data_IF_507725938821
#
_entry.id   IF_507725938821
#
_cell.length_a   1.000
_cell.length_b   1.000
_cell.length_c   1.000
_cell.angle_alpha   90.00
_cell.angle_beta   90.00
_cell.angle_gamma   90.00
#
_symmetry.space_group_name_H-M   'P 1'
#
loop_
_entity.id
_entity.type
_entity.pdbx_description
1 polymer ?
#
# COMPACT_ATOMS: atom_id res chain seq x y z
N UNK A 1 14.76 36.57 -36.92
CA UNK A 1 14.07 35.04 -37.29
C UNK A 1 14.07 34.68 -35.75
N UNK A 2 12.56 34.51 -35.53
CA UNK A 2 11.79 34.07 -34.39
C UNK A 2 11.28 32.49 -34.62
N UNK A 3 11.89 31.19 -34.05
CA UNK A 3 11.53 30.29 -34.62
C UNK A 3 12.56 29.18 -33.61
N UNK A 4 12.79 29.44 -32.36
CA UNK A 4 13.26 28.28 -31.36
C UNK A 4 13.02 28.62 -30.29
N UNK A 5 11.30 28.72 -29.84
CA UNK A 5 10.85 28.68 -28.80
C UNK A 5 10.23 26.88 -28.62
N UNK A 6 10.49 26.73 -27.31
CA UNK A 6 8.89 26.17 -26.57
C UNK A 6 9.08 24.60 -26.71
N UNK A 7 9.88 23.88 -26.95
CA UNK A 7 10.48 22.31 -26.13
C UNK A 7 11.49 21.74 -25.56
N UNK A 8 11.19 21.95 -24.27
CA UNK A 8 11.34 20.82 -23.48
C UNK A 8 11.71 21.34 -21.47
N UNK A 9 10.72 22.23 -21.54
CA UNK A 9 10.36 22.75 -20.29
C UNK A 9 8.76 22.03 -19.78
N UNK A 10 9.09 20.81 -20.14
CA UNK A 10 8.03 19.78 -19.22
C UNK A 10 7.87 19.97 -18.11
N UNK A 11 6.63 20.57 -17.66
CA UNK A 11 6.70 20.86 -16.36
C UNK A 11 6.57 19.63 -15.34
N UNK A 12 7.62 19.90 -14.72
CA UNK A 12 7.55 18.82 -13.08
C UNK A 12 6.70 19.58 -12.54
N UNK A 13 5.25 18.94 -12.76
CA UNK A 13 4.35 18.75 -12.42
C UNK A 13 4.71 18.61 -10.68
N UNK A 14 4.91 19.73 -9.50
CA UNK A 14 5.35 19.67 -8.38
C UNK A 14 4.54 18.80 -7.47
N UNK A 15 4.18 17.05 -7.59
CA UNK A 15 4.12 16.48 -7.05
C UNK A 15 5.41 16.21 -5.64
N UNK A 16 5.11 17.06 -3.59
CA UNK A 16 7.06 16.60 -3.33
C UNK A 16 7.04 15.23 -3.09
N UNK A 17 7.97 15.34 -3.91
CA UNK A 17 8.99 14.03 -4.10
C UNK A 17 9.46 13.82 -2.71
N UNK A 18 8.97 12.01 -2.69
CA UNK A 18 9.31 11.31 -1.25
C UNK A 18 10.40 12.06 -0.64
N UNK A 19 10.34 12.03 0.69
CA UNK A 19 11.52 12.79 1.67
C UNK A 19 12.62 11.40 1.32
N UNK A 20 13.98 11.98 1.69
CA UNK A 20 15.09 11.38 1.65
C UNK A 20 14.97 9.65 3.16
N UNK A 21 14.14 10.37 4.05
CA UNK A 21 14.28 9.54 4.92
C UNK A 21 13.22 8.31 4.41
N UNK A 22 12.05 8.61 3.86
CA UNK A 22 10.81 7.67 3.40
C UNK A 22 11.57 6.95 2.20
N UNK A 23 12.50 7.35 1.66
CA UNK A 23 13.50 6.46 0.72
C UNK A 23 13.90 5.63 1.48
N UNK A 24 15.26 5.91 2.59
CA UNK A 24 16.39 4.97 2.84
C UNK A 24 14.96 4.20 4.20
N UNK A 25 14.06 3.98 3.83
CA UNK A 25 12.81 3.49 4.31
C UNK A 25 12.75 1.96 3.22
N UNK A 26 12.32 3.04 2.55
CA UNK A 26 11.79 1.35 1.30
C UNK A 26 12.85 1.19 0.84
N UNK A 27 14.03 1.63 0.90
CA UNK A 27 15.08 0.83 0.55
C UNK A 27 15.58 -0.11 1.58
N UNK A 28 15.01 -0.05 2.99
CA UNK A 28 15.51 -0.73 3.65
C UNK A 28 14.97 -2.16 3.87
N UNK A 29 13.29 -1.97 3.49
CA UNK A 29 12.44 -2.86 3.46
C UNK A 29 12.33 -3.84 2.73
N UNK A 30 13.17 -3.39 1.28
CA UNK A 30 13.93 -4.47 0.29
C UNK A 30 14.98 -5.35 0.95
N UNK A 31 16.04 -4.62 1.68
CA UNK A 31 17.30 -5.35 2.06
C UNK A 31 17.63 -6.45 2.95
N UNK A 32 16.35 -6.17 3.98
CA UNK A 32 16.26 -6.65 5.12
C UNK A 32 14.77 -7.85 4.45
N UNK A 33 14.44 -8.08 3.26
CA UNK A 33 13.65 -9.06 3.28
C UNK A 33 12.09 -8.67 3.63
N UNK A 34 11.71 -7.90 4.64
CA UNK A 34 10.43 -7.17 4.73
C UNK A 34 9.79 -6.89 3.32
N UNK A 35 10.01 -7.19 2.39
CA UNK A 35 8.86 -7.05 1.32
C UNK A 35 9.44 -8.69 0.55
N UNK A 36 8.80 -9.48 0.18
CA UNK A 36 9.24 -10.75 -0.34
C UNK A 36 9.69 -10.19 -2.17
N UNK A 37 10.42 -9.40 -2.51
CA UNK A 37 10.71 -9.28 -4.29
C UNK A 37 10.15 -10.37 -4.83
N UNK A 38 11.16 -11.35 -4.23
CA UNK A 38 11.26 -12.50 -5.80
C UNK A 38 9.97 -13.61 -5.60
N UNK A 39 9.38 -13.66 -4.90
CA UNK A 39 8.25 -14.10 -4.07
C UNK A 39 7.10 -13.44 -5.39
N UNK A 40 7.09 -12.21 -5.19
CA UNK A 40 6.01 -11.25 -5.95
C UNK A 40 6.13 -11.17 -7.29
N UNK A 41 7.43 -11.25 -7.70
CA UNK A 41 8.25 -11.81 -9.29
C UNK A 41 7.70 -13.01 -9.80
N UNK A 42 7.62 -14.07 -8.60
CA UNK A 42 7.04 -15.15 -9.28
C UNK A 42 5.80 -15.52 -9.62
N UNK A 43 5.03 -14.92 -8.26
CA UNK A 43 3.52 -15.54 -8.77
C UNK A 43 2.81 -13.94 -9.78
N UNK A 44 3.86 -12.53 -9.80
CA UNK A 44 3.03 -12.15 -11.45
C UNK A 44 3.49 -13.03 -12.07
N UNK A 45 4.29 -13.04 -12.57
CA UNK A 45 4.71 -14.26 -13.85
C UNK A 45 3.84 -15.53 -13.83
N UNK A 46 3.33 -16.46 -12.60
CA UNK A 46 2.32 -17.24 -12.94
C UNK A 46 1.23 -16.91 -13.72
N UNK A 47 0.67 -15.51 -13.15
CA UNK A 47 -0.72 -15.36 -13.21
C UNK A 47 -0.84 -14.99 -14.21
N UNK A 48 0.06 -13.91 -15.07
CA UNK A 48 0.27 -13.16 -16.32
C UNK A 48 -1.17 -12.37 -16.55
N UNK A 49 -1.91 -11.92 -15.38
CA UNK A 49 -2.63 -10.93 -15.34
C UNK A 49 -3.41 -10.39 -14.34
N UNK A 50 -3.50 -8.88 -13.95
CA UNK A 50 -4.09 -9.28 -12.37
C UNK A 50 -5.79 -9.69 -11.80
N UNK A 51 -5.48 -10.20 -11.39
CA UNK A 51 -6.49 -11.02 -10.26
C UNK A 51 -6.70 -10.64 -8.69
N UNK A 52 -7.96 -10.87 -8.60
CA UNK A 52 -8.04 -10.51 -6.61
C UNK A 52 -7.02 -11.06 -5.86
N UNK A 53 -6.25 -12.27 -6.69
CA UNK A 53 -5.28 -13.76 -5.90
C UNK A 53 -3.98 -12.57 -6.08
N UNK A 54 -3.53 -11.34 -6.86
CA UNK A 54 -2.26 -10.64 -6.60
C UNK A 54 -2.41 -9.96 -5.55
N UNK A 55 -3.30 -9.56 -5.10
CA UNK A 55 -3.64 -8.31 -4.00
C UNK A 55 -3.33 -9.27 -2.67
N UNK A 56 -3.73 -10.13 -2.82
CA UNK A 56 -3.28 -11.83 -1.67
C UNK A 56 -2.18 -11.95 -1.53
N UNK A 57 -1.74 -12.10 -2.59
CA UNK A 57 0.38 -12.44 -3.23
C UNK A 57 0.94 -10.99 -2.30
N UNK A 58 0.28 -9.97 -2.35
CA UNK A 58 0.94 -8.50 -2.12
C UNK A 58 1.00 -8.56 -0.50
N UNK A 59 -0.01 -9.13 -0.26
CA UNK A 59 -0.24 -9.08 1.54
C UNK A 59 0.60 -9.83 2.05
N UNK A 60 0.50 -11.24 1.65
CA UNK A 60 1.82 -12.07 1.87
C UNK A 60 2.67 -12.11 2.28
N UNK A 61 3.70 -11.08 1.15
CA UNK A 61 5.09 -11.21 0.30
C UNK A 61 5.39 -9.39 1.25
N UNK A 62 4.77 -8.60 2.06
CA UNK A 62 4.73 -7.68 2.41
C UNK A 62 4.70 -8.03 4.03
N UNK A 63 5.86 -7.77 4.99
CA UNK A 63 5.82 -7.86 6.25
C UNK A 63 5.37 -6.27 6.81
N UNK A 64 4.78 -5.91 7.35
CA UNK A 64 4.28 -4.75 8.08
C UNK A 64 5.11 -4.32 9.18
N UNK A 65 5.05 -5.68 9.93
CA UNK A 65 5.84 -6.01 11.40
C UNK A 65 6.58 -5.87 10.99
N UNK A 66 7.64 -6.29 10.10
CA UNK A 66 9.13 -6.38 10.21
C UNK A 66 9.70 -4.55 9.81
N UNK A 67 8.40 -4.02 8.82
CA UNK A 67 8.82 -2.59 8.13
C UNK A 67 8.72 -1.79 9.39
N UNK A 68 7.93 -2.24 10.50
CA UNK A 68 7.45 -1.05 11.75
C UNK A 68 8.28 -1.61 12.74
N UNK A 69 9.15 -2.89 13.02
CA UNK A 69 9.26 -2.69 14.42
C UNK A 69 10.76 -3.28 14.25
N UNK A 70 10.61 -4.80 13.72
CA UNK A 70 11.72 -5.71 13.56
C UNK A 70 13.27 -5.24 12.47
N UNK A 71 12.92 -5.06 11.51
CA UNK A 71 13.97 -4.85 10.69
C UNK A 71 14.39 -3.32 9.77
N UNK A 72 13.72 -2.37 10.20
CA UNK A 72 13.53 -0.52 9.86
C UNK A 72 13.01 0.18 10.95
N UNK A 73 12.73 -0.23 11.59
CA UNK A 73 12.33 1.06 12.73
C UNK A 73 12.92 2.24 13.03
N UNK A 74 14.41 2.44 12.99
CA UNK A 74 15.27 3.34 13.03
C UNK A 74 14.84 4.37 11.73
N UNK A 75 14.61 3.62 10.19
CA UNK A 75 14.27 4.28 8.68
C UNK A 75 12.53 4.93 8.83
N UNK A 76 11.69 4.00 9.83
CA UNK A 76 10.46 4.07 10.09
C UNK A 76 9.96 5.31 10.58
N UNK A 77 11.09 5.32 11.74
CA UNK A 77 10.84 6.37 12.83
C UNK A 77 11.00 7.67 12.28
N UNK A 78 12.23 7.55 11.31
CA UNK A 78 12.77 8.93 10.65
C UNK A 78 11.70 9.72 9.45
N UNK A 79 11.30 7.95 8.69
CA UNK A 79 10.19 8.23 7.68
C UNK A 79 8.39 9.17 8.37
N UNK A 80 8.39 10.58 8.43
CA UNK A 80 7.00 10.74 9.22
C UNK A 80 5.61 9.79 8.40
N UNK A 81 5.63 9.18 7.11
CA UNK A 81 4.56 8.85 7.05
C UNK A 81 4.59 7.34 7.08
N UNK A 82 5.53 6.79 7.86
CA UNK A 82 5.69 5.50 8.48
C UNK A 82 5.80 5.95 10.06
N UNK A 83 6.48 6.68 10.45
CA UNK A 83 5.70 6.84 11.93
C UNK A 83 4.43 6.96 12.15
N UNK A 84 3.72 7.95 11.81
CA UNK A 84 2.34 8.18 11.73
C UNK A 84 1.38 6.98 11.78
N UNK A 85 1.95 6.08 10.43
CA UNK A 85 0.92 4.70 10.29
C UNK A 85 0.78 3.54 11.27
N UNK A 86 2.48 3.67 11.69
CA UNK A 86 2.81 2.74 13.12
C UNK A 86 2.10 3.17 14.22
N UNK A 87 1.85 4.61 14.63
CA UNK A 87 1.12 5.13 15.44
C UNK A 87 -0.07 4.65 15.38
N UNK A 88 -1.08 4.68 14.46
CA UNK A 88 -2.17 4.35 13.73
C UNK A 88 -2.34 3.07 14.31
N UNK A 89 -1.38 2.49 14.04
CA UNK A 89 -1.63 0.64 14.04
C UNK A 89 -1.35 0.45 15.82
N UNK A 90 -0.77 1.03 16.09
CA UNK A 90 -0.61 1.12 17.94
C UNK A 90 -1.91 1.39 18.58
N UNK A 91 -2.55 2.42 18.24
CA UNK A 91 -3.97 2.64 18.77
C UNK A 91 -4.95 2.25 18.71
N UNK A 92 -4.78 1.11 17.54
CA UNK A 92 -5.81 0.45 16.84
C UNK A 92 -5.50 -0.82 17.71
N UNK A 93 -4.52 -1.62 18.22
CA UNK A 93 -4.21 -2.48 18.84
C UNK A 93 -4.14 -2.49 20.72
N UNK A 94 -4.23 -0.94 21.07
CA UNK A 94 -4.19 -1.18 22.28
C UNK A 94 -6.16 -0.45 22.43
N UNK A 95 -6.64 -0.20 21.45
CA UNK A 95 -8.44 -0.16 21.60
C UNK A 95 -8.37 1.15 21.78
N UNK A 96 -7.90 2.02 21.85
CA UNK A 96 -8.07 3.50 21.54
C UNK A 96 -8.62 4.19 20.75
N UNK A 97 -9.95 4.02 21.19
CA UNK A 97 -11.08 4.97 19.92
C UNK A 97 -10.19 6.14 19.19
N UNK A 98 -9.94 5.94 18.34
CA UNK A 98 -9.27 7.07 17.23
C UNK A 98 -10.39 7.74 16.65
N UNK A 99 -10.93 9.06 17.05
CA UNK A 99 -12.02 9.60 16.71
C UNK A 99 -10.63 10.57 15.14
N UNK A 100 -9.64 10.29 14.86
CA UNK A 100 -8.89 10.67 13.60
C UNK A 100 -9.04 10.38 12.23
N UNK A 101 -8.43 10.80 11.58
CA UNK A 101 -8.26 10.08 10.05
C UNK A 101 -7.80 9.05 10.26
N UNK A 102 -8.77 7.79 9.52
CA UNK A 102 -9.07 6.15 9.27
C UNK A 102 -9.86 6.11 10.22
N UNK A 103 -10.55 6.27 10.75
CA UNK A 103 -11.63 6.16 12.17
C UNK A 103 -12.33 4.72 11.31
N UNK A 104 -13.33 4.86 10.04
CA UNK A 104 -13.91 3.29 9.74
C UNK A 104 -12.88 2.32 9.39
N UNK A 105 -11.50 2.80 9.00
CA UNK A 105 -10.58 1.28 8.82
C UNK A 105 -10.28 0.71 10.73
N UNK A 106 -10.04 1.91 11.15
CA UNK A 106 -10.14 1.21 12.48
C UNK A 106 -10.75 0.53 13.66
N UNK A 107 -12.30 1.05 13.12
CA UNK A 107 -13.14 0.30 13.59
C UNK A 107 -13.25 -0.80 13.35
N UNK A 108 -13.67 -1.38 12.03
CA UNK A 108 -13.47 -2.08 11.57
C UNK A 108 -12.25 -3.39 11.83
N UNK A 109 -11.41 -2.99 12.19
CA UNK A 109 -9.89 -3.97 12.87
C UNK A 109 -10.15 -3.98 13.83
N UNK A 110 -10.35 -3.56 14.98
CA UNK A 110 -10.55 -3.50 16.40
C UNK A 110 -11.92 -4.43 16.63
N UNK A 111 -12.99 -4.57 15.51
CA UNK A 111 -13.96 -5.27 15.44
C UNK A 111 -13.35 -7.02 15.25
N UNK A 112 -12.59 -7.08 14.01
CA UNK A 112 -12.32 -8.22 13.58
C UNK A 112 -11.01 -9.04 15.34
N UNK A 113 -10.86 -8.16 15.67
CA UNK A 113 -9.93 -8.60 16.89
C UNK A 113 -11.06 -8.95 17.73
N UNK A 114 -12.05 -8.15 18.35
CA UNK A 114 -13.03 -8.17 19.29
C UNK A 114 -13.98 -9.80 19.38
N UNK A 115 -13.46 -10.17 17.60
CA UNK A 115 -14.78 -10.96 17.54
C UNK A 115 -13.82 -12.39 17.37
N UNK A 116 -12.29 -12.48 17.70
CA UNK A 116 -11.74 -13.84 17.14
C UNK A 116 -10.82 -14.20 18.40
N UNK A 117 -10.84 -13.41 19.84
CA UNK A 117 -9.96 -13.65 21.39
C UNK A 117 -8.68 -13.79 20.95
N UNK A 118 -8.08 -14.72 20.05
CA UNK A 118 -6.99 -14.97 19.69
C UNK A 118 -6.48 -14.84 18.46
N UNK A 119 -5.10 -14.49 17.93
CA UNK A 119 -4.58 -14.82 16.53
C UNK A 119 -4.91 -15.81 15.84
N UNK A 120 -5.94 -16.13 14.84
CA UNK A 120 -6.30 -16.83 13.80
C UNK A 120 -6.14 -16.63 12.31
N UNK A 121 -6.33 -17.45 11.70
CA UNK A 121 -6.64 -17.23 9.85
C UNK A 121 -7.91 -16.23 9.94
N UNK A 122 -9.09 -16.29 10.58
CA UNK A 122 -9.80 -15.50 10.56
C UNK A 122 -9.93 -14.13 10.75
N UNK A 123 -8.74 -14.23 11.81
CA UNK A 123 -8.30 -12.57 12.31
C UNK A 123 -7.83 -11.82 10.84
N UNK A 124 -6.50 -12.44 9.78
CA UNK A 124 -5.65 -12.06 9.20
C UNK A 124 -6.95 -11.71 7.85
N UNK A 125 -8.00 -12.88 7.66
CA UNK A 125 -9.13 -12.87 6.77
C UNK A 125 -9.79 -11.58 6.77
N UNK A 126 -10.22 -11.20 7.79
CA UNK A 126 -11.67 -10.13 8.16
C UNK A 126 -10.17 -8.95 7.94
N UNK A 127 -9.00 -8.74 8.72
CA UNK A 127 -8.38 -7.39 7.86
C UNK A 127 -7.88 -7.46 6.52
N UNK A 128 -7.78 -8.38 5.96
CA UNK A 128 -6.99 -8.22 4.44
C UNK A 128 -7.63 -8.19 3.44
N UNK A 129 -8.73 -8.84 3.61
CA UNK A 129 -10.33 -9.14 2.95
C UNK A 129 -11.75 -8.49 3.20
N UNK A 130 -11.30 -7.56 4.42
CA UNK A 130 -12.98 -6.94 4.66
C UNK A 130 -12.33 -5.38 5.07
N UNK A 131 -11.32 -5.27 6.22
CA UNK A 131 -11.17 -3.80 6.26
C UNK A 131 -10.03 -3.16 5.24
N UNK A 132 -9.19 -3.77 4.82
CA UNK A 132 -7.98 -3.44 3.84
C UNK A 132 -8.99 -2.03 2.75
N UNK A 133 -10.27 -2.55 2.38
CA UNK A 133 -11.13 -2.06 1.83
C UNK A 133 -10.84 -0.20 1.87
N UNK A 134 -11.32 0.18 3.33
CA UNK A 134 -11.32 1.24 3.95
C UNK A 134 -9.96 2.38 3.65
N UNK A 135 -9.07 1.44 3.49
CA UNK A 135 -7.59 1.94 2.78
C UNK A 135 -7.81 2.75 1.80
N UNK A 136 -8.28 2.49 1.16
CA UNK A 136 -8.75 2.83 -0.15
C UNK A 136 -9.77 3.18 -0.69
N UNK A 137 -10.78 3.03 0.05
CA UNK A 137 -12.37 3.67 -0.25
C UNK A 137 -12.14 5.12 -0.16
N UNK A 138 -10.72 5.90 0.00
CA UNK A 138 -11.36 7.48 0.06
C UNK A 138 -11.27 7.88 2.01
N UNK A 139 -11.38 6.72 2.69
CA UNK A 139 -11.43 7.44 3.79
C UNK A 139 -10.48 7.10 5.20
N UNK A 140 -9.15 6.69 4.30
CA UNK A 140 -7.86 6.81 5.33
C UNK A 140 -6.79 6.85 4.30
N UNK A 141 -6.78 8.70 3.90
CA UNK A 141 -5.42 8.96 2.94
C UNK A 141 -4.38 8.49 3.38
N UNK A 142 -3.94 8.65 4.76
CA UNK A 142 -2.33 8.26 4.82
C UNK A 142 -2.11 6.24 4.51
N UNK A 143 -3.14 5.84 5.03
CA UNK A 143 -2.90 4.27 4.65
C UNK A 143 -3.10 4.38 3.14
N UNK A 144 -3.80 4.50 2.43
CA UNK A 144 -3.75 4.53 0.70
C UNK A 144 -2.10 4.83 0.46
N UNK A 145 -1.77 6.06 0.88
CA UNK A 145 -0.90 6.65 0.39
C UNK A 145 0.46 5.85 0.45
N UNK A 146 0.72 5.47 2.11
CA UNK A 146 2.27 4.53 2.67
C UNK A 146 1.81 3.40 1.57
N UNK A 147 0.56 2.22 1.36
CA UNK A 147 0.94 0.89 1.24
C UNK A 147 0.91 1.03 -0.02
N UNK A 148 0.49 2.52 -1.06
CA UNK A 148 1.29 2.38 -2.20
C UNK A 148 2.55 2.83 -2.66
N UNK A 149 3.00 3.09 -1.64
CA UNK A 149 4.05 3.71 -1.79
C UNK A 149 5.36 2.38 -1.33
N UNK A 150 4.89 1.67 -0.83
CA UNK A 150 5.65 0.51 0.02
C UNK A 150 5.07 -0.47 -1.74
N UNK A 151 4.08 -0.62 -2.07
CA UNK A 151 3.69 -1.17 -3.58
C UNK A 151 4.52 -0.79 -4.73
N UNK A 152 4.79 0.51 -4.90
CA UNK A 152 5.69 0.97 -5.87
C UNK A 152 7.06 0.51 -5.74
N UNK A 153 7.53 0.69 -4.53
CA UNK A 153 8.84 0.23 -4.60
C UNK A 153 8.95 -1.28 -4.51
N UNK A 154 7.90 -2.20 -4.10
CA UNK A 154 7.87 -3.70 -4.49
C UNK A 154 7.87 -3.68 -6.53
N UNK A 155 6.97 -3.18 -6.66
CA UNK A 155 7.00 -2.59 -8.31
C UNK A 155 8.17 -2.68 -8.69
N UNK A 156 8.89 -1.55 -9.09
CA UNK A 156 9.63 -1.18 -9.51
C UNK A 156 11.01 -2.52 -9.39
N UNK A 157 11.46 -2.52 -7.78
CA UNK A 157 12.21 -3.56 -7.54
C UNK A 157 12.63 -4.97 -7.74
N UNK A 158 11.04 -5.15 -8.39
CA UNK A 158 10.77 -6.71 -8.69
C UNK A 158 10.33 -6.95 -10.23
N UNK A 159 10.51 -5.88 -11.19
CA UNK A 159 10.18 -5.76 -12.33
C UNK A 159 8.60 -6.49 -12.47
N UNK A 160 8.27 -5.76 -11.87
CA UNK A 160 6.05 -6.29 -11.56
C UNK A 160 5.49 -6.22 -12.78
N UNK A 161 5.92 -4.87 -13.13
CA UNK A 161 5.06 -4.66 -14.55
C UNK A 161 5.30 -5.50 -15.72
N UNK A 162 6.77 -5.50 -16.19
CA UNK A 162 7.16 -6.71 -16.86
C UNK A 162 6.74 -8.23 -16.93
N UNK A 163 6.71 -8.73 -15.58
CA UNK A 163 6.00 -9.36 -15.42
C UNK A 163 4.69 -10.34 -16.05
N UNK A 164 4.11 -9.49 -16.28
CA UNK A 164 2.50 -9.55 -16.87
C UNK A 164 2.33 -8.48 -17.91
N UNK A 165 3.91 -8.07 -18.82
CA UNK A 165 3.46 -6.89 -19.81
C UNK A 165 2.42 -5.61 -19.27
N UNK A 166 2.56 -5.09 -18.15
CA UNK A 166 1.47 -4.03 -17.89
C UNK A 166 2.18 -2.94 -18.23
N UNK A 167 1.40 -1.88 -19.19
CA UNK A 167 2.06 -0.94 -20.04
C UNK A 167 1.62 0.73 -19.21
N UNK A 168 1.23 0.64 -18.19
CA UNK A 168 1.13 1.65 -17.19
C UNK A 168 1.86 1.69 -16.23
N UNK A 169 2.01 2.30 -15.40
CA UNK A 169 2.17 3.27 -14.28
C UNK A 169 2.31 1.92 -13.27
N UNK A 170 3.27 1.72 -12.17
CA UNK A 170 3.22 0.91 -10.79
C UNK A 170 1.80 0.88 -10.09
N UNK A 171 1.59 2.48 -9.70
CA UNK A 171 0.50 3.12 -9.19
C UNK A 171 -0.57 2.95 -9.35
N UNK A 172 -1.12 2.97 -10.97
CA UNK A 172 -2.02 2.54 -11.79
C UNK A 172 -2.27 1.19 -11.85
N UNK A 173 -1.23 0.11 -11.86
CA UNK A 173 -1.05 -0.94 -11.55
C UNK A 173 -2.20 -1.86 -9.95
N UNK A 174 -1.56 -0.71 -8.88
CA UNK A 174 -1.91 -0.94 -7.94
C UNK A 174 -3.41 -0.79 -8.12
N UNK A 175 -3.75 0.76 -8.72
CA UNK A 175 -5.41 1.09 -8.36
C UNK A 175 -6.31 -0.60 -9.07
N UNK A 176 -5.68 -0.93 -9.93
CA UNK A 176 -6.14 -2.06 -10.91
C UNK A 176 -6.29 -3.21 -9.89
N UNK A 177 -5.28 -3.45 -9.37
CA UNK A 177 -5.49 -4.52 -8.63
C UNK A 177 -6.65 -4.73 -7.30
N UNK A 178 -6.21 -3.32 -6.75
CA UNK A 178 -7.40 -3.25 -5.27
C UNK A 178 -8.48 -3.32 -6.00
N UNK A 179 -8.56 -2.90 -7.22
CA UNK A 179 -10.00 -2.82 -7.87
C UNK A 179 -11.11 -4.44 -8.14
N UNK A 180 -9.62 -4.84 -8.26
CA UNK A 180 -10.01 -6.37 -8.58
C UNK A 180 -10.38 -7.06 -7.38
N UNK A 181 -9.47 -6.69 -6.23
CA UNK A 181 -9.73 -7.36 -5.06
C UNK A 181 -11.24 -6.64 -4.40
N UNK A 182 -11.88 -5.79 -4.26
CA UNK A 182 -12.58 -5.13 -3.97
C UNK A 182 -13.66 -4.86 -4.91
N UNK A 183 -13.94 -5.04 -5.64
CA UNK A 183 -14.93 -4.77 -7.01
C UNK A 183 -16.23 -5.04 -6.41
N UNK A 184 -16.68 -5.73 -5.59
CA UNK A 184 -18.02 -5.38 -5.23
C UNK A 184 -18.32 -4.48 -4.84
N UNK A 185 -17.38 -3.87 -3.60
CA UNK A 185 -17.27 -3.12 -2.83
C UNK A 185 -17.59 -1.59 -3.36
N UNK A 186 -16.21 -1.52 -4.10
CA UNK A 186 -16.00 -0.80 -5.14
C UNK A 186 -17.58 0.12 -5.89
N UNK A 187 -18.26 -1.07 -6.85
CA UNK A 187 -19.33 -1.24 -7.96
C UNK A 187 -20.12 -1.05 -6.49
N UNK A 188 -20.48 -1.21 -5.54
CA UNK A 188 -21.57 -0.78 -4.56
C UNK A 188 -21.74 0.44 -4.18
N UNK A 189 -20.37 0.85 -4.14
CA UNK A 189 -20.30 2.72 -3.42
C UNK A 189 -20.39 3.44 -5.17
N UNK A 190 -20.02 3.01 -6.20
CA UNK A 190 -19.73 3.84 -7.88
C UNK A 190 -18.62 4.41 -7.12
N UNK A 191 -17.51 3.74 -6.99
CA UNK A 191 -16.02 5.13 -6.66
C UNK A 191 -14.88 4.05 -7.39
N UNK A 192 -14.03 4.45 -7.59
CA UNK A 192 -12.51 3.69 -7.95
C UNK A 192 -11.72 3.95 -6.41
N UNK A 193 -10.76 3.04 -7.03
CA UNK A 193 -9.69 3.01 -5.51
C UNK A 193 -8.95 4.61 -5.44
N UNK A 194 -8.72 5.01 -3.87
CA UNK A 194 -8.33 6.70 -3.82
C UNK A 194 -6.76 6.22 -3.91
N UNK A 195 -5.75 5.41 -4.64
CA UNK A 195 -4.55 5.61 -5.02
C UNK A 195 -4.22 6.70 -6.04
N UNK A 196 -2.92 7.47 -6.22
CA UNK A 196 -2.48 7.89 -6.95
C UNK A 196 -2.48 9.55 -7.20
N UNK A 197 -3.61 9.96 -6.24
CA UNK A 197 -3.43 11.70 -5.56
C UNK A 197 -1.92 11.86 -4.94
N UNK A 198 -0.84 11.96 -5.90
CA UNK A 198 0.16 12.56 -4.80
C UNK A 198 0.32 13.98 -4.76
#
# INVERSE_FOLDING_TARGET
>A
EVVVLLLLAVAAASGKGLSKSCRELLSCAINRGCIKTSFLTARFRETHSITSQIYDDLATAIDYGCIFNTGCNDECNACNLCMQSKLQLTDVLSGESTSGECGTLVNCATECIARAGAVSDKIVNCLLHGCAFHCFSGTCSKCSRFTTRVFNQACVSGDLRKAINYNGQCHEMFRTIVYAKFKKDFDAIGRQPAIGHL
#
